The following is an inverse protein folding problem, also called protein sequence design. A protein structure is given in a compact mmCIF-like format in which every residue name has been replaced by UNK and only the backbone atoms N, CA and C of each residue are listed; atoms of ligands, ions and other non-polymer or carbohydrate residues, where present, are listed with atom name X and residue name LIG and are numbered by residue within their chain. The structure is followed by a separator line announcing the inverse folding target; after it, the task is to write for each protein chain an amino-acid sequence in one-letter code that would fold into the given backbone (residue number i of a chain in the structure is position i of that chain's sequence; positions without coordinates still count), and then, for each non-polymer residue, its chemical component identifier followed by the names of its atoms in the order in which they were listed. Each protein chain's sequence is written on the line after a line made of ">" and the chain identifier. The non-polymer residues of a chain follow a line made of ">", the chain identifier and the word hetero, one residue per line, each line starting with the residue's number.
data_IF_442655122185
#
_entry.id   IF_442655122185
#
_cell.length_a   1.000
_cell.length_b   1.000
_cell.length_c   1.000
_cell.angle_alpha   90.00
_cell.angle_beta   90.00
_cell.angle_gamma   90.00
#
_symmetry.space_group_name_H-M   'P 1'
#
loop_
_entity.id
_entity.type
_entity.pdbx_description
1 polymer ?
#
# COMPACT_ATOMS: atom_id res chain seq x y z
N UNK A 1 -36.70 -25.87 18.02
CA UNK A 1 -36.60 -24.81 18.32
C UNK A 1 -35.30 -24.34 18.97
N UNK A 2 -33.88 -23.64 17.89
CA UNK A 2 -32.80 -23.77 18.75
C UNK A 2 -32.44 -22.19 18.91
N UNK A 3 -31.69 -21.23 19.63
CA UNK A 3 -31.34 -20.41 19.65
C UNK A 3 -30.20 -20.16 19.03
N UNK A 4 -30.48 -18.66 17.85
CA UNK A 4 -29.02 -18.14 17.44
C UNK A 4 -28.61 -16.99 18.73
N UNK A 5 -27.63 -17.33 18.80
CA UNK A 5 -26.61 -16.27 19.79
C UNK A 5 -25.87 -15.19 18.99
N UNK A 6 -26.46 -13.99 19.72
CA UNK A 6 -26.13 -12.63 18.90
C UNK A 6 -25.05 -12.66 18.48
N UNK A 7 -24.31 -12.18 17.33
CA UNK A 7 -22.90 -11.64 17.46
C UNK A 7 -22.72 -10.47 17.75
N UNK A 8 -21.99 -10.39 19.27
CA UNK A 8 -21.77 -8.81 19.78
C UNK A 8 -21.24 -7.50 19.06
N UNK A 9 -22.03 -6.26 19.13
CA UNK A 9 -22.05 -5.11 18.24
C UNK A 9 -20.83 -4.55 17.62
N UNK A 10 -19.48 -5.14 18.43
CA UNK A 10 -18.59 -4.35 18.62
C UNK A 10 -17.60 -4.90 16.97
N UNK A 11 -17.79 -6.43 16.34
CA UNK A 11 -17.28 -6.99 15.41
C UNK A 11 -17.73 -6.12 13.78
N UNK A 12 -19.32 -5.34 14.02
CA UNK A 12 -19.79 -5.05 12.83
C UNK A 12 -18.83 -3.90 12.43
N UNK A 13 -18.49 -2.80 13.46
CA UNK A 13 -18.20 -1.46 13.45
C UNK A 13 -16.51 -1.58 12.45
N UNK A 14 -15.79 -2.54 12.52
CA UNK A 14 -14.89 -2.61 11.74
C UNK A 14 -14.75 -2.66 10.37
N UNK A 15 -15.63 -3.34 10.35
CA UNK A 15 -16.17 -3.76 8.57
C UNK A 15 -16.70 -2.74 8.01
N UNK A 16 -17.47 -1.66 8.64
CA UNK A 16 -18.23 -0.69 7.65
C UNK A 16 -17.04 0.05 7.51
N UNK A 17 -15.83 0.28 8.36
CA UNK A 17 -14.54 1.31 7.63
C UNK A 17 -14.02 0.83 6.03
N UNK A 18 -13.94 -0.39 5.62
CA UNK A 18 -13.52 -0.89 4.28
C UNK A 18 -14.68 -1.50 3.52
N UNK A 19 -16.34 -1.15 4.00
CA UNK A 19 -17.22 -1.81 3.56
C UNK A 19 -17.95 -0.57 2.49
N UNK A 20 -17.16 0.13 2.19
CA UNK A 20 -17.70 1.14 1.45
C UNK A 20 -17.58 1.21 -0.25
N UNK A 21 -17.57 0.11 -0.85
CA UNK A 21 -17.27 -0.46 -2.10
C UNK A 21 -18.19 -1.23 -2.53
N UNK A 22 -19.17 -2.28 -1.78
CA UNK A 22 -19.87 -3.05 -2.17
C UNK A 22 -21.34 -2.87 -2.45
N UNK A 23 -21.42 -1.45 -2.53
CA UNK A 23 -23.05 -0.82 -3.32
C UNK A 23 -23.12 -1.15 -5.00
N UNK A 24 -22.31 -1.22 -5.58
CA UNK A 24 -22.94 -1.31 -7.16
C UNK A 24 -23.39 -1.86 -7.58
N UNK A 25 -23.65 -3.33 -7.16
CA UNK A 25 -24.27 -4.73 -8.04
C UNK A 25 -25.57 -4.23 -8.04
N UNK A 26 -26.60 -3.36 -7.73
CA UNK A 26 -27.81 -3.32 -7.44
C UNK A 26 -28.78 -2.17 -8.64
N UNK A 27 -27.33 -1.56 -9.57
CA UNK A 27 -27.97 -0.64 -10.66
C UNK A 27 -27.54 -1.66 -12.20
N UNK A 28 -27.08 -2.50 -12.08
CA UNK A 28 -27.23 -3.19 -13.42
C UNK A 28 -27.80 -3.46 -14.27
N UNK A 29 -29.03 -4.11 -13.33
CA UNK A 29 -30.26 -3.82 -14.48
C UNK A 29 -31.07 -3.18 -15.10
N UNK A 30 -30.61 -1.74 -14.51
CA UNK A 30 -31.46 -0.63 -15.27
C UNK A 30 -30.60 0.03 -16.25
N UNK A 31 -29.52 -0.44 -16.59
CA UNK A 31 -28.60 0.65 -17.28
C UNK A 31 -28.58 -0.03 -18.61
N UNK A 32 -28.93 -2.03 -18.85
CA UNK A 32 -29.57 -2.16 -19.91
C UNK A 32 -30.46 -2.10 -20.76
N UNK A 33 -31.49 -1.37 -19.85
CA UNK A 33 -32.93 -1.07 -20.62
C UNK A 33 -32.47 0.06 -21.40
N UNK A 34 -31.67 1.31 -21.03
CA UNK A 34 -31.96 2.55 -21.91
C UNK A 34 -30.50 2.80 -22.60
N UNK A 35 -29.65 1.92 -22.85
CA UNK A 35 -28.76 2.36 -23.97
C UNK A 35 -28.27 1.04 -24.58
N UNK A 36 -28.43 1.57 -26.64
CA UNK A 36 -28.35 0.13 -27.10
C UNK A 36 -26.91 -0.45 -26.64
N UNK A 37 -26.74 -1.53 -27.04
CA UNK A 37 -25.77 -2.49 -26.54
C UNK A 37 -24.79 -2.20 -27.07
N UNK A 38 -24.71 -1.63 -28.46
CA UNK A 38 -23.37 -0.97 -28.84
C UNK A 38 -21.84 -0.29 -28.31
N UNK A 39 -23.03 -0.09 -27.34
CA UNK A 39 -22.04 1.52 -26.71
C UNK A 39 -21.32 0.89 -25.29
N UNK A 40 -21.49 -0.54 -24.95
CA UNK A 40 -21.11 -0.79 -23.76
C UNK A 40 -19.61 -1.69 -23.65
N UNK A 41 -18.72 -0.80 -24.28
CA UNK A 41 -17.39 -1.69 -24.38
C UNK A 41 -17.30 -2.39 -22.94
N UNK A 42 -17.14 -3.56 -23.05
CA UNK A 42 -16.81 -4.54 -21.75
C UNK A 42 -14.98 -4.03 -21.08
N UNK A 43 -14.93 -3.37 -20.79
CA UNK A 43 -13.60 -2.64 -20.08
C UNK A 43 -13.82 -2.88 -18.80
N UNK A 44 -14.96 -3.44 -18.23
CA UNK A 44 -14.88 -3.74 -16.54
C UNK A 44 -13.73 -4.35 -16.51
N UNK A 45 -12.46 -3.59 -15.74
CA UNK A 45 -11.65 -4.45 -15.16
C UNK A 45 -11.72 -4.51 -13.83
N UNK A 46 -12.37 -5.99 -13.98
CA UNK A 46 -12.25 -6.57 -12.72
C UNK A 46 -11.44 -6.49 -11.81
N UNK A 47 -11.56 -5.76 -10.61
CA UNK A 47 -10.22 -5.32 -9.93
C UNK A 47 -10.56 -7.12 -8.88
N UNK A 48 -8.99 -7.20 -9.27
CA UNK A 48 -9.33 -9.03 -8.57
C UNK A 48 -8.59 -8.92 -7.13
N UNK A 49 -9.76 -9.19 -6.14
CA UNK A 49 -10.36 -9.35 -5.21
C UNK A 49 -9.24 -9.76 -4.48
N UNK A 50 -9.01 -10.99 -5.12
CA UNK A 50 -7.53 -11.71 -4.69
C UNK A 50 -6.24 -11.19 -4.64
N UNK A 51 -6.38 -10.08 -5.61
CA UNK A 51 -5.26 -9.04 -4.95
C UNK A 51 -4.70 -8.19 -3.95
N UNK A 52 -5.83 -8.42 -3.78
CA UNK A 52 -6.35 -6.64 -2.61
C UNK A 52 -6.33 -7.43 -0.92
N UNK A 53 -6.97 -9.06 -0.78
CA UNK A 53 -6.87 -9.74 0.00
C UNK A 53 -5.83 -9.75 0.88
N UNK A 54 -4.65 -10.26 0.35
CA UNK A 54 -3.12 -10.50 1.05
C UNK A 54 -2.56 -9.22 1.55
N UNK A 55 -2.37 -8.16 1.13
CA UNK A 55 -2.02 -6.90 1.53
C UNK A 55 -3.01 -5.87 2.56
N UNK A 56 -4.07 -6.57 2.50
CA UNK A 56 -5.16 -5.75 3.63
C UNK A 56 -5.10 -6.44 4.61
N UNK A 57 -5.31 -8.26 4.73
CA UNK A 57 -4.93 -8.91 6.06
C UNK A 57 -3.50 -8.52 6.52
N UNK A 58 -2.20 -8.25 5.47
CA UNK A 58 -0.97 -8.15 6.37
C UNK A 58 -0.86 -6.45 6.74
N UNK A 59 -1.94 -5.92 6.10
CA UNK A 59 -2.21 -4.76 6.75
C UNK A 59 -2.99 -4.34 8.74
N UNK A 60 -4.05 -5.48 8.47
CA UNK A 60 -4.37 -5.74 9.90
C UNK A 60 -3.68 -6.37 10.89
N UNK A 61 -3.07 -7.50 10.56
CA UNK A 61 -2.05 -7.97 11.37
C UNK A 61 -0.65 -7.11 12.15
N UNK A 62 -0.67 -6.14 10.86
CA UNK A 62 0.81 -5.28 11.43
C UNK A 62 0.03 -4.23 12.13
N UNK A 63 -1.50 -3.84 12.36
CA UNK A 63 -2.04 -2.84 12.87
C UNK A 63 -2.12 -3.10 14.53
N UNK A 64 -2.42 -5.00 14.42
CA UNK A 64 -2.70 -5.75 15.80
C UNK A 64 -1.20 -5.54 16.76
N UNK A 65 0.24 -5.30 15.92
CA UNK A 65 1.07 -5.16 16.46
C UNK A 65 1.61 -3.90 17.09
N UNK A 66 0.71 -3.16 17.49
CA UNK A 66 1.23 -1.75 17.68
C UNK A 66 0.23 -1.21 19.44
N UNK A 67 -0.67 -2.56 19.89
CA UNK A 67 -1.04 -2.07 20.92
C UNK A 67 -1.17 -3.61 21.67
N UNK A 68 -0.70 -4.79 21.24
CA UNK A 68 -0.64 -6.35 22.31
C UNK A 68 0.92 -6.25 22.27
N UNK A 69 1.10 -6.37 23.93
CA UNK A 69 2.06 -5.97 24.52
C UNK A 69 3.26 -7.11 23.82
N UNK A 70 2.78 -8.47 24.00
CA UNK A 70 3.27 -9.93 23.60
C UNK A 70 4.08 -9.11 21.80
N UNK A 71 3.61 -8.70 21.19
CA UNK A 71 3.91 -8.21 19.82
C UNK A 71 5.06 -7.65 19.65
N UNK A 72 4.45 -6.58 20.47
CA UNK A 72 5.20 -5.20 20.66
C UNK A 72 6.35 -5.71 21.36
N UNK A 73 6.62 -6.33 21.90
CA UNK A 73 7.75 -7.11 22.67
C UNK A 73 9.08 -7.59 21.21
N UNK A 74 8.40 -8.74 21.10
CA UNK A 74 9.07 -9.08 19.74
C UNK A 74 9.15 -8.50 18.37
N UNK A 75 8.57 -7.34 17.92
CA UNK A 75 9.12 -6.13 17.07
C UNK A 75 10.13 -5.32 17.40
N UNK A 76 10.31 -4.75 19.07
CA UNK A 76 11.37 -4.59 19.67
C UNK A 76 12.53 -5.57 19.20
N UNK A 77 12.35 -6.37 20.07
CA UNK A 77 13.39 -7.23 19.94
C UNK A 77 14.45 -7.56 18.29
N UNK A 78 13.58 -8.05 17.52
CA UNK A 78 13.56 -7.26 15.69
C UNK A 78 14.32 -6.30 15.56
N UNK A 79 13.80 -4.96 16.24
CA UNK A 79 14.49 -4.19 15.79
C UNK A 79 15.93 -3.39 16.66
N UNK A 80 16.17 -4.56 17.61
CA UNK A 80 17.11 -4.08 17.97
C UNK A 80 18.37 -4.89 17.42
N UNK A 81 17.87 -6.11 16.97
CA UNK A 81 19.40 -6.87 16.15
C UNK A 81 19.34 -6.34 14.79
N UNK A 82 18.14 -5.59 14.03
CA UNK A 82 18.27 -4.68 12.61
C UNK A 82 18.55 -3.78 12.61
N UNK A 83 18.48 -2.72 13.40
CA UNK A 83 19.27 -1.56 13.65
C UNK A 83 20.53 -1.50 14.19
N UNK A 84 20.98 -0.11 12.79
CA UNK A 84 22.40 0.37 13.39
C UNK A 84 22.46 0.86 14.93
N UNK A 85 21.44 0.90 15.59
CA UNK A 85 21.73 2.04 16.88
C UNK A 85 22.19 3.09 16.66
N UNK A 86 21.92 3.95 15.90
CA UNK A 86 22.66 5.30 15.29
C UNK A 86 24.10 5.71 14.87
N UNK A 87 24.85 4.79 15.07
CA UNK A 87 26.15 4.85 14.04
C UNK A 87 26.47 5.49 12.90
N UNK A 88 25.67 4.84 12.65
CA UNK A 88 25.99 5.24 10.68
C UNK A 88 24.24 5.22 9.59
N UNK A 89 23.23 6.37 9.82
CA UNK A 89 22.48 6.66 9.13
C UNK A 89 22.90 6.37 7.89
N UNK A 90 22.17 5.76 6.84
CA UNK A 90 22.24 5.76 5.39
C UNK A 90 20.80 7.09 4.72
N UNK A 91 20.63 7.94 4.49
CA UNK A 91 19.76 8.66 4.00
C UNK A 91 19.61 8.42 2.97
N UNK A 92 19.73 7.67 1.79
CA UNK A 92 19.95 7.38 0.63
C UNK A 92 18.20 6.83 0.43
N UNK A 93 17.75 6.37 1.44
CA UNK A 93 16.24 5.94 1.62
C UNK A 93 15.56 7.35 1.66
N UNK A 94 15.39 7.98 1.55
CA UNK A 94 14.65 9.33 0.93
C UNK A 94 14.84 9.73 -0.34
N UNK A 95 15.59 9.16 -1.89
CA UNK A 95 15.27 9.31 -2.51
C UNK A 95 15.27 8.31 -3.28
N UNK A 96 15.70 6.88 -2.90
CA UNK A 96 15.47 5.79 -3.49
C UNK A 96 14.02 5.35 -3.64
N UNK A 97 12.98 6.05 -2.60
CA UNK A 97 11.80 5.80 -2.52
C UNK A 97 10.86 5.68 -4.12
N UNK A 98 11.36 7.31 -4.61
CA UNK A 98 11.46 7.58 -5.45
C UNK A 98 11.99 7.41 -7.06
N UNK A 99 13.10 5.75 -6.93
CA UNK A 99 13.60 5.81 -8.02
C UNK A 99 12.63 4.98 -9.18
N UNK A 100 11.57 4.17 -8.36
CA UNK A 100 10.70 3.33 -9.33
C UNK A 100 9.90 4.25 -10.19
N UNK A 101 9.59 5.28 -9.78
CA UNK A 101 8.69 6.23 -10.42
C UNK A 101 9.63 6.91 -11.53
N UNK A 102 10.87 7.29 -11.41
CA UNK A 102 11.72 8.12 -12.17
C UNK A 102 11.79 7.03 -13.38
N UNK A 103 12.03 5.48 -12.93
CA UNK A 103 12.12 4.56 -13.69
C UNK A 103 11.10 4.69 -15.02
N UNK A 104 9.58 4.57 -14.68
CA UNK A 104 8.77 4.67 -15.38
C UNK A 104 8.82 5.46 -16.66
N UNK A 105 9.05 7.18 -16.21
CA UNK A 105 9.37 7.99 -17.15
C UNK A 105 10.43 8.40 -17.72
N UNK A 106 11.88 7.72 -17.05
CA UNK A 106 12.62 7.19 -17.96
C UNK A 106 13.10 6.52 -18.97
N UNK A 107 11.91 5.08 -18.86
CA UNK A 107 11.94 4.37 -19.71
C UNK A 107 10.99 4.61 -20.91
N UNK A 108 10.02 5.74 -20.66
CA UNK A 108 9.52 6.04 -22.13
C UNK A 108 9.88 7.16 -22.66
N UNK A 109 11.04 8.08 -21.72
CA UNK A 109 11.78 9.13 -22.71
C UNK A 109 12.79 8.64 -23.76
N UNK A 110 13.33 7.48 -23.65
CA UNK A 110 14.12 6.50 -24.20
C UNK A 110 13.36 5.14 -25.08
N UNK A 111 12.11 5.84 -25.42
CA UNK A 111 11.33 4.90 -26.19
C UNK A 111 11.04 3.60 -25.87
N UNK A 112 10.92 3.35 -24.51
CA UNK A 112 10.45 2.17 -24.28
C UNK A 112 8.96 2.18 -23.72
N UNK A 113 8.07 2.35 -24.20
CA UNK A 113 6.69 2.44 -23.91
C UNK A 113 5.97 1.61 -23.21
N UNK A 114 5.47 2.21 -21.73
CA UNK A 114 4.32 1.91 -20.92
C UNK A 114 3.24 1.17 -21.71
N UNK A 115 2.21 0.86 -20.91
CA UNK A 115 0.93 0.74 -21.02
C UNK A 115 -0.12 2.08 -21.07
N UNK A 116 0.01 2.94 -20.32
CA UNK A 116 -1.22 4.12 -20.30
C UNK A 116 0.11 5.52 -21.03
N UNK A 117 -0.67 6.23 -21.44
CA UNK A 117 0.13 7.53 -22.45
C UNK A 117 0.39 8.45 -21.37
N UNK A 118 1.26 9.38 -21.59
CA UNK A 118 1.79 10.43 -20.46
C UNK A 118 0.72 11.16 -19.72
N UNK A 119 -0.55 11.63 -19.89
CA UNK A 119 -1.09 11.79 -19.08
C UNK A 119 -2.19 11.10 -18.32
N UNK A 120 -2.53 9.84 -18.68
CA UNK A 120 -3.62 9.09 -17.94
C UNK A 120 -2.67 8.41 -17.11
N UNK A 121 -1.43 7.79 -17.64
CA UNK A 121 -0.34 7.60 -16.60
C UNK A 121 0.21 8.55 -15.05
N UNK A 122 0.26 9.59 -15.96
CA UNK A 122 0.50 10.74 -14.29
C UNK A 122 -1.03 11.16 -13.80
N UNK A 123 -1.87 11.01 -14.68
CA UNK A 123 -3.35 11.18 -13.56
C UNK A 123 -3.61 9.47 -12.68
N UNK A 124 -2.69 8.57 -13.37
CA UNK A 124 -2.94 7.54 -12.36
C UNK A 124 -2.05 7.19 -11.23
N UNK A 125 -0.80 8.05 -11.23
CA UNK A 125 -0.08 8.27 -10.44
C UNK A 125 -0.48 9.49 -9.21
N UNK A 126 -0.66 10.05 -9.63
CA UNK A 126 -1.71 10.71 -8.79
C UNK A 126 -2.48 10.86 -8.16
N UNK A 127 -3.36 10.11 -8.57
CA UNK A 127 -4.81 9.26 -7.50
C UNK A 127 -3.98 8.39 -6.71
N UNK A 128 -3.18 7.59 -6.78
CA UNK A 128 -2.24 6.59 -6.23
C UNK A 128 -1.92 7.82 -4.97
N UNK A 129 -0.70 8.43 -5.20
CA UNK A 129 -0.20 9.38 -4.35
C UNK A 129 -1.49 9.99 -3.30
N UNK A 130 -2.86 10.53 -3.76
CA UNK A 130 -3.72 10.39 -2.81
C UNK A 130 -4.30 9.73 -1.62
N UNK A 131 -4.64 8.20 -2.60
CA UNK A 131 -5.34 7.14 -1.91
C UNK A 131 -3.97 6.91 -0.63
N UNK A 132 -2.93 6.81 -1.08
CA UNK A 132 -1.82 6.39 -0.24
C UNK A 132 -1.63 7.31 0.37
N UNK A 133 -1.80 8.89 0.53
CA UNK A 133 -1.11 9.84 1.52
C UNK A 133 -2.58 9.78 2.37
N UNK A 134 -3.35 9.65 2.06
CA UNK A 134 -4.87 9.69 2.83
C UNK A 134 -4.65 8.36 3.96
N UNK A 135 -4.71 7.63 3.32
CA UNK A 135 -4.74 6.38 3.88
C UNK A 135 -3.30 6.18 5.31
N UNK A 136 -2.15 6.63 4.54
CA UNK A 136 -1.38 6.40 5.44
C UNK A 136 -1.34 7.64 6.37
N UNK A 137 -1.71 8.50 6.32
CA UNK A 137 -1.77 9.96 7.19
C UNK A 137 -3.09 9.52 7.97
N UNK A 138 -4.26 9.02 7.74
CA UNK A 138 -5.48 8.59 8.95
C UNK A 138 -4.70 7.97 9.45
N UNK A 139 -4.05 6.72 9.42
CA UNK A 139 -3.46 5.21 10.22
C UNK A 139 -2.51 6.03 11.18
N UNK A 140 -1.75 6.99 11.08
CA UNK A 140 -0.89 7.79 11.55
C UNK A 140 -1.62 8.89 12.68
N UNK A 141 -2.75 9.27 12.36
CA UNK A 141 -3.38 10.00 13.24
C UNK A 141 -4.32 9.58 14.16
N UNK A 142 -4.81 8.18 13.91
CA UNK A 142 -5.53 7.03 14.21
C UNK A 142 -4.58 6.31 15.80
N UNK A 143 -3.23 5.78 15.26
CA UNK A 143 -2.77 5.16 16.26
C UNK A 143 -1.50 5.27 17.06
N UNK A 144 -1.02 6.75 16.52
CA UNK A 144 -0.14 7.54 17.14
C UNK A 144 1.12 6.70 17.73
N UNK A 145 1.65 5.92 17.09
CA UNK A 145 2.71 5.34 17.67
C UNK A 145 3.93 5.84 17.78
N UNK A 146 4.74 5.46 18.25
CA UNK A 146 5.75 6.01 18.95
C UNK A 146 6.96 5.40 17.91
N UNK A 147 7.93 6.55 17.87
CA UNK A 147 9.03 5.89 17.02
C UNK A 147 10.03 4.95 17.61
N UNK A 148 10.88 4.41 17.17
CA UNK A 148 11.73 3.93 17.74
C UNK A 148 12.64 4.54 18.50
N UNK A 149 13.17 5.98 17.43
CA UNK A 149 14.66 6.33 17.31
C UNK A 149 13.97 7.88 18.06
N UNK A 150 12.67 8.09 17.86
CA UNK A 150 12.46 9.60 18.69
C UNK A 150 11.44 9.55 19.52
N UNK A 151 10.84 10.51 20.28
CA UNK A 151 9.38 10.49 20.85
C UNK A 151 8.46 11.02 19.68
N UNK A 152 8.96 10.88 18.76
CA UNK A 152 7.70 11.53 17.55
C UNK A 152 6.46 10.04 17.62
N UNK A 153 5.08 10.56 17.71
CA UNK A 153 4.32 9.49 17.62
C UNK A 153 3.24 9.71 16.18
N UNK A 154 4.46 9.58 15.46
CA UNK A 154 3.81 8.81 13.50
C UNK A 154 4.39 7.92 13.02
N UNK A 155 4.99 6.20 14.14
CA UNK A 155 5.81 5.69 13.11
C UNK A 155 4.89 4.79 12.47
N UNK A 156 3.82 3.94 12.97
CA UNK A 156 2.89 3.55 12.15
C UNK A 156 1.93 4.17 11.37
N UNK A 157 1.56 4.15 9.64
CA UNK A 157 2.48 3.26 9.18
C UNK A 157 3.56 3.96 8.48
N UNK A 158 4.68 2.78 7.83
CA UNK A 158 5.84 3.71 7.40
C UNK A 158 5.86 4.69 5.99
N UNK A 159 6.05 5.73 5.74
CA UNK A 159 5.11 6.68 4.67
C UNK A 159 6.74 6.13 3.23
N UNK A 160 7.66 5.97 3.62
CA UNK A 160 8.75 5.93 2.92
C UNK A 160 8.38 4.77 2.27
N UNK A 161 8.35 3.97 3.31
CA UNK A 161 8.21 2.23 2.66
C UNK A 161 6.79 2.08 1.71
N UNK A 162 5.84 3.02 2.19
CA UNK A 162 4.15 3.18 1.19
C UNK A 162 4.31 3.91 0.09
N UNK A 163 5.84 4.86 -0.08
CA UNK A 163 6.07 5.87 -1.61
C UNK A 163 6.87 4.41 -2.16
N UNK A 164 7.46 3.72 -1.91
CA UNK A 164 8.54 3.01 -2.52
C UNK A 164 7.76 2.11 -3.19
N UNK A 165 6.54 1.32 -2.19
CA UNK A 165 5.97 0.10 -2.84
C UNK A 165 4.97 0.34 -3.70
N UNK A 166 4.28 1.70 -3.87
CA UNK A 166 3.44 2.48 -4.58
C UNK A 166 4.44 3.04 -5.79
N UNK A 167 5.23 3.60 -5.71
CA UNK A 167 6.38 3.53 -6.89
C UNK A 167 6.93 2.27 -7.94
N UNK A 168 7.12 1.38 -7.19
CA UNK A 168 7.30 0.06 -7.69
C UNK A 168 6.07 -0.79 -7.90
N UNK A 169 4.92 -0.49 -7.62
CA UNK A 169 3.79 -1.15 -7.84
C UNK A 169 3.28 -0.60 -9.18
N UNK A 170 3.33 0.68 -9.42
CA UNK A 170 3.18 1.12 -10.41
C UNK A 170 4.20 1.23 -11.50
N UNK A 171 5.59 1.04 -11.22
CA UNK A 171 6.19 0.70 -11.91
C UNK A 171 5.80 -0.79 -13.00
N UNK A 172 5.76 -1.66 -12.13
CA UNK A 172 5.29 -3.52 -12.27
C UNK A 172 3.77 -3.00 -13.09
N UNK A 173 2.56 -2.32 -13.03
CA UNK A 173 1.62 -2.05 -13.83
C UNK A 173 1.70 -1.92 -14.88
N UNK A 174 3.02 -0.83 -14.96
CA UNK A 174 3.13 -0.17 -16.81
C UNK A 174 3.73 -0.98 -17.46
N UNK A 175 4.24 -2.17 -16.79
CA UNK A 175 5.66 -2.31 -17.54
C UNK A 175 6.18 -3.76 -17.79
N UNK A 176 4.39 -4.71 -17.20
CA UNK A 176 4.39 -5.97 -16.84
C UNK A 176 4.52 -6.89 -18.00
N UNK A 177 3.46 -6.05 -19.40
CA UNK A 177 3.75 -6.85 -20.56
C UNK A 177 4.46 -6.40 -21.30
N UNK A 178 5.50 -5.52 -21.32
CA UNK A 178 6.72 -4.96 -21.92
C UNK A 178 7.79 -6.21 -21.24
N UNK A 179 8.20 -6.32 -19.90
CA UNK A 179 9.10 -7.14 -19.39
C UNK A 179 8.85 -7.21 -17.84
N UNK A 180 8.39 -8.25 -17.43
CA UNK A 180 7.61 -8.21 -15.96
C UNK A 180 8.96 -8.51 -15.24
N UNK A 181 10.35 -8.22 -15.50
CA UNK A 181 11.60 -8.42 -15.19
C UNK A 181 12.26 -6.55 -14.64
N UNK A 182 11.50 -5.60 -15.27
CA UNK A 182 11.68 -4.16 -15.20
C UNK A 182 10.51 -3.64 -13.60
N UNK A 183 9.52 -4.25 -13.50
CA UNK A 183 8.32 -4.46 -12.60
C UNK A 183 9.27 -4.71 -11.28
N UNK A 184 9.49 -6.34 -11.41
CA UNK A 184 10.29 -6.68 -10.12
C UNK A 184 11.67 -5.79 -9.75
N UNK A 185 12.33 -5.41 -10.94
CA UNK A 185 13.36 -4.58 -10.25
C UNK A 185 12.99 -3.17 -8.93
N UNK A 186 11.70 -2.83 -9.17
CA UNK A 186 10.95 -2.07 -8.64
C UNK A 186 11.13 -2.38 -7.53
N UNK A 187 10.28 -3.57 -7.01
CA UNK A 187 10.33 -3.98 -5.42
C UNK A 187 11.33 -4.28 -4.91
N UNK A 188 12.50 -4.91 -5.68
CA UNK A 188 13.74 -4.79 -4.80
C UNK A 188 14.33 -3.51 -4.42
N UNK A 189 14.08 -2.85 -5.56
CA UNK A 189 14.67 -1.01 -4.62
C UNK A 189 13.60 -0.77 -3.74
N UNK A 190 12.21 -0.90 -3.76
CA UNK A 190 11.44 -0.50 -2.26
C UNK A 190 11.84 -1.13 -1.23
N UNK A 191 12.03 -2.61 -1.35
CA UNK A 191 12.42 -3.72 -0.01
C UNK A 191 13.85 -2.94 0.26
N UNK A 192 14.53 -2.64 -0.66
CA UNK A 192 16.10 -2.15 -0.10
C UNK A 192 15.49 -0.81 0.69
N UNK A 193 14.34 0.33 0.22
CA UNK A 193 13.67 1.42 1.21
C UNK A 193 13.09 0.48 2.25
N UNK A 194 12.48 -0.14 2.51
CA UNK A 194 11.79 -0.62 3.56
C UNK A 194 12.84 -1.07 4.74
N UNK A 195 14.27 -1.85 4.45
CA UNK A 195 14.81 -2.14 5.01
C UNK A 195 15.40 -1.15 5.55
N UNK A 196 16.04 -0.50 4.96
CA UNK A 196 16.96 0.99 5.37
C UNK A 196 16.20 1.84 6.22
N UNK A 197 14.77 1.67 6.21
CA UNK A 197 13.79 2.38 7.38
C UNK A 197 14.16 1.57 8.89
N UNK A 198 14.05 0.22 8.55
CA UNK A 198 14.39 -0.65 9.96
C UNK A 198 15.78 -0.21 10.24
N UNK A 199 17.16 -0.01 9.79
CA UNK A 199 18.07 -0.12 9.85
C UNK A 199 18.53 1.43 10.46
N UNK A 200 17.80 1.93 9.70
CA UNK A 200 18.06 3.88 10.26
C UNK A 200 17.13 3.92 11.93
N UNK A 201 17.11 2.81 12.44
CA UNK A 201 16.02 3.22 13.31
C UNK A 201 14.94 4.09 13.41
N UNK A 202 13.84 4.01 12.34
CA UNK A 202 13.03 5.19 11.98
C UNK A 202 11.73 4.87 12.24
N UNK A 203 11.35 3.41 11.88
CA UNK A 203 10.24 2.16 11.68
C UNK A 203 10.67 1.03 12.38
N UNK A 204 9.36 0.37 12.89
CA UNK A 204 9.46 -1.41 13.25
C UNK A 204 9.14 -1.74 11.83
N UNK A 205 9.41 -3.28 12.22
CA UNK A 205 8.83 -3.83 11.13
C UNK A 205 7.63 -4.46 10.72
N UNK A 206 6.79 -4.15 11.27
CA UNK A 206 5.54 -3.94 11.50
C UNK A 206 4.95 -2.48 10.29
N UNK A 207 5.75 -1.39 10.85
CA UNK A 207 5.38 -0.13 10.28
C UNK A 207 5.77 -0.07 8.67
N UNK A 208 6.98 -1.22 8.33
CA UNK A 208 7.06 -1.13 6.92
C UNK A 208 6.43 -2.43 5.81
N UNK A 209 5.77 -3.37 6.54
CA UNK A 209 4.71 -4.54 6.13
C UNK A 209 3.53 -3.68 5.71
N UNK A 210 3.22 -2.90 6.82
CA UNK A 210 1.71 -1.72 6.65
C UNK A 210 1.98 -0.82 5.21
N UNK A 211 3.02 -0.22 5.41
CA UNK A 211 3.66 1.08 4.28
C UNK A 211 3.61 0.02 3.15
N UNK A 212 4.22 -0.84 3.21
CA UNK A 212 4.29 -1.84 1.45
C UNK A 212 3.03 -2.01 1.26
N UNK A 213 1.88 -3.01 2.42
CA UNK A 213 0.97 -3.14 1.57
C UNK A 213 -0.19 -2.23 0.85
N UNK A 214 -0.24 -0.70 1.89
CA UNK A 214 -0.97 -0.10 1.67
C UNK A 214 0.06 0.79 0.35
N UNK A 215 0.81 0.70 0.10
CA UNK A 215 1.56 1.22 -1.19
C UNK A 215 1.04 0.80 -2.35
N UNK A 216 1.10 -0.71 -2.47
CA UNK A 216 0.41 -1.42 -3.47
C UNK A 216 -0.91 -1.36 -3.20
N UNK A 217 -1.76 -0.84 -2.48
CA UNK A 217 -3.04 -1.30 -2.19
C UNK A 217 -3.20 0.11 -3.57
N UNK A 218 -3.27 1.05 -2.94
CA UNK A 218 -3.55 2.37 -3.81
C UNK A 218 -2.60 2.68 -4.88
N UNK A 219 -2.71 1.93 -5.80
CA UNK A 219 -2.08 1.82 -7.07
C UNK A 219 -3.71 1.15 -7.91
N UNK A 220 -4.33 0.20 -7.16
CA UNK A 220 -5.71 -0.48 -7.84
C UNK A 220 -6.53 0.09 -7.24
#
# INVERSE_FOLDING_TARGET
>A
MKKLHSLDGRAVSILFLFGGVVSVHAQDSLYHTILPDSVVSDNTHHLKLKTLVIPTVLTGTSALCVHNGWLTKQREDIQDKLSAKGEHKVKIDNYLQYTPMLAVYGLNLFGVNGKHKFWDRTGILAMSYATMGILVNGMKYTFKEKRPDTNARNSFPSGHTATAFMCAEFLYQEYKEVSPWIGYSGYLIATATGYLRIYNDRHYLNDVVAGACIGIISVY
#
